data_IF_063529221284
#
_entry.id   IF_063529221284
#
_cell.length_a   1.000
_cell.length_b   1.000
_cell.length_c   1.000
_cell.angle_alpha   90.00
_cell.angle_beta   90.00
_cell.angle_gamma   90.00
#
_symmetry.space_group_name_H-M   'P 1'
#
loop_
_entity.id
_entity.type
_entity.pdbx_description
1 polymer ?
2 polymer ?
3 non-polymer ?
4 water ?
#
# COMPACT_ATOMS: atom_id res chain seq x y z
N UNK A 1 13.82 21.66 6.39
CA UNK A 1 13.16 21.75 7.69
C UNK A 1 11.94 20.82 7.78
N UNK A 2 11.30 20.80 8.95
CA UNK A 2 10.27 19.82 9.25
C UNK A 2 8.90 20.32 8.77
N UNK A 3 8.17 19.43 8.08
CA UNK A 3 6.89 19.75 7.47
C UNK A 3 5.70 19.14 8.21
N UNK A 4 5.94 18.19 9.11
CA UNK A 4 4.90 17.47 9.83
C UNK A 4 5.36 17.38 11.27
N UNK A 5 4.63 18.02 12.19
CA UNK A 5 5.08 18.16 13.58
C UNK A 5 3.96 17.72 14.51
N UNK A 6 4.22 16.69 15.31
CA UNK A 6 3.28 16.25 16.33
C UNK A 6 3.55 17.03 17.60
N UNK A 7 2.48 17.32 18.35
CA UNK A 7 2.59 17.86 19.70
C UNK A 7 1.52 17.17 20.54
N UNK A 8 1.38 17.61 21.79
CA UNK A 8 0.57 16.89 22.77
C UNK A 8 1.37 15.71 23.28
N UNK A 9 0.83 15.02 24.26
CA UNK A 9 1.79 13.94 24.46
C UNK A 9 2.70 14.13 25.66
N UNK A 10 2.82 13.08 26.44
CA UNK A 10 3.49 13.14 27.72
C UNK A 10 3.03 12.03 28.63
N UNK A 11 2.85 12.33 29.91
CA UNK A 11 2.39 11.34 30.87
C UNK A 11 0.88 11.28 30.89
N UNK A 12 0.36 10.06 31.06
CA UNK A 12 -1.06 9.79 31.20
C UNK A 12 -1.22 8.72 32.27
N UNK A 13 -2.27 8.84 33.09
CA UNK A 13 -2.67 7.81 34.04
C UNK A 13 -3.38 6.67 33.32
N UNK A 14 -3.25 5.43 33.79
CA UNK A 14 -4.11 4.35 33.28
C UNK A 14 -5.57 4.73 33.44
N UNK A 15 -6.34 4.52 32.39
CA UNK A 15 -7.72 4.97 32.35
C UNK A 15 -7.92 6.38 31.84
N UNK A 16 -6.85 7.18 31.72
CA UNK A 16 -6.97 8.54 31.24
C UNK A 16 -7.05 8.63 29.72
N UNK A 17 -7.16 9.86 29.24
CA UNK A 17 -7.13 10.17 27.82
C UNK A 17 -5.92 11.04 27.50
N UNK A 18 -5.51 11.04 26.23
CA UNK A 18 -4.67 12.12 25.75
C UNK A 18 -5.10 12.49 24.34
N UNK A 19 -4.94 13.77 24.02
CA UNK A 19 -5.20 14.31 22.71
C UNK A 19 -3.89 14.74 22.08
N UNK A 20 -3.60 14.21 20.90
CA UNK A 20 -2.42 14.60 20.13
C UNK A 20 -2.85 15.46 18.96
N UNK A 21 -1.94 16.30 18.50
CA UNK A 21 -2.17 17.12 17.32
C UNK A 21 -0.97 17.01 16.38
N UNK A 22 -1.20 17.37 15.12
CA UNK A 22 -0.17 17.23 14.10
C UNK A 22 -0.37 18.37 13.11
N UNK A 23 0.61 19.27 13.03
CA UNK A 23 0.49 20.46 12.21
C UNK A 23 1.28 20.26 10.93
N UNK A 24 0.65 20.54 9.79
CA UNK A 24 1.25 20.34 8.49
C UNK A 24 1.60 21.69 7.88
N UNK A 25 2.77 21.77 7.25
CA UNK A 25 3.17 22.96 6.51
C UNK A 25 2.13 23.38 5.48
N UNK A 26 1.33 22.44 4.97
CA UNK A 26 0.55 22.63 3.76
C UNK A 26 -0.64 21.69 3.78
N UNK A 27 -1.73 22.07 3.10
CA UNK A 27 -2.90 21.20 3.03
C UNK A 27 -2.75 20.07 2.02
N UNK A 28 -1.77 20.16 1.11
CA UNK A 28 -1.54 19.06 0.16
C UNK A 28 -1.13 17.78 0.88
N UNK A 29 -0.65 17.89 2.12
CA UNK A 29 -0.32 16.74 2.95
C UNK A 29 -1.54 15.91 3.34
N UNK A 30 -2.74 16.45 3.17
CA UNK A 30 -3.98 15.69 3.36
C UNK A 30 -4.45 15.05 2.06
N UNK A 31 -3.72 15.23 0.98
CA UNK A 31 -3.96 14.59 -0.31
C UNK A 31 -2.96 13.45 -0.44
N UNK A 32 -3.43 12.20 -0.36
CA UNK A 32 -4.86 11.86 -0.32
C UNK A 32 -5.30 11.39 1.06
N UNK A 33 -4.33 11.23 1.97
CA UNK A 33 -4.58 10.63 3.27
C UNK A 33 -3.57 11.16 4.28
N UNK A 34 -4.03 11.35 5.51
CA UNK A 34 -3.17 11.60 6.66
C UNK A 34 -3.53 10.59 7.73
N UNK A 35 -2.52 9.99 8.34
CA UNK A 35 -2.73 8.87 9.24
C UNK A 35 -2.06 9.08 10.58
N UNK A 36 -2.62 8.44 11.60
CA UNK A 36 -1.95 8.31 12.89
C UNK A 36 -1.46 6.88 13.03
N UNK A 37 -0.19 6.74 13.40
CA UNK A 37 0.51 5.48 13.45
C UNK A 37 1.30 5.48 14.75
N UNK A 38 1.37 4.35 15.41
CA UNK A 38 2.13 4.31 16.65
C UNK A 38 3.07 3.13 16.66
N UNK A 39 4.11 3.24 17.48
CA UNK A 39 4.98 2.10 17.72
C UNK A 39 5.28 1.92 19.20
N UNK A 40 4.77 0.86 19.77
CA UNK A 40 4.94 0.37 21.13
C UNK A 40 6.25 -0.39 21.26
N UNK A 41 6.87 -0.37 22.45
CA UNK A 41 8.11 -1.15 22.64
C UNK A 41 7.85 -2.65 22.58
N UNK A 42 8.72 -3.34 21.84
CA UNK A 42 8.54 -4.75 21.56
C UNK A 42 7.77 -5.05 20.29
N UNK A 43 6.97 -4.11 19.80
CA UNK A 43 5.87 -4.39 18.90
C UNK A 43 6.15 -3.85 17.50
N UNK A 44 5.31 -4.27 16.55
CA UNK A 44 5.43 -3.78 15.18
C UNK A 44 4.65 -2.48 15.02
N UNK A 45 5.01 -1.73 13.98
CA UNK A 45 4.28 -0.52 13.61
C UNK A 45 2.79 -0.81 13.46
N UNK A 46 1.97 -0.01 14.13
CA UNK A 46 0.52 -0.20 14.15
C UNK A 46 -0.18 1.04 13.64
N UNK A 47 -0.88 0.93 12.52
CA UNK A 47 -1.73 2.01 12.04
C UNK A 47 -2.97 2.12 12.92
N UNK A 48 -3.29 3.35 13.33
CA UNK A 48 -4.42 3.62 14.23
C UNK A 48 -5.64 4.06 13.44
N UNK A 49 -5.44 4.93 12.47
CA UNK A 49 -6.57 5.47 11.73
C UNK A 49 -6.08 6.49 10.75
N UNK A 50 -6.96 6.86 9.83
CA UNK A 50 -6.63 7.82 8.79
C UNK A 50 -7.77 8.79 8.61
N UNK A 51 -7.43 9.99 8.22
CA UNK A 51 -8.41 10.92 7.68
C UNK A 51 -8.06 11.14 6.22
N UNK A 52 -9.07 11.05 5.38
CA UNK A 52 -8.90 11.16 3.95
C UNK A 52 -9.21 12.58 3.52
N UNK A 53 -8.81 12.90 2.29
CA UNK A 53 -9.01 14.24 1.76
C UNK A 53 -10.44 14.73 1.94
N UNK A 54 -11.42 13.84 1.81
CA UNK A 54 -12.83 14.18 1.94
C UNK A 54 -13.21 14.70 3.31
N UNK A 55 -12.40 14.45 4.34
CA UNK A 55 -12.82 14.70 5.70
C UNK A 55 -13.35 13.48 6.41
N UNK A 56 -13.60 12.38 5.69
CA UNK A 56 -14.03 11.16 6.37
C UNK A 56 -12.84 10.41 6.95
N UNK A 57 -13.11 9.56 7.92
CA UNK A 57 -12.08 8.84 8.66
C UNK A 57 -12.37 7.35 8.63
N UNK A 58 -11.30 6.55 8.71
CA UNK A 58 -11.41 5.11 8.91
C UNK A 58 -10.46 4.73 10.04
N UNK A 59 -10.98 4.03 11.03
CA UNK A 59 -10.19 3.66 12.21
C UNK A 59 -9.92 2.17 12.16
N UNK A 60 -8.73 1.78 12.57
CA UNK A 60 -8.36 0.38 12.81
C UNK A 60 -9.55 -0.29 13.48
N UNK A 61 -10.13 -1.33 12.87
CA UNK A 61 -11.36 -1.91 13.44
C UNK A 61 -11.19 -2.45 14.84
N UNK A 62 -9.98 -2.85 15.24
CA UNK A 62 -9.73 -3.36 16.57
C UNK A 62 -9.55 -2.25 17.61
N UNK A 63 -9.55 -0.97 17.22
CA UNK A 63 -9.37 0.14 18.14
C UNK A 63 -10.48 1.18 18.05
N UNK A 64 -11.50 0.96 17.23
CA UNK A 64 -12.42 2.05 16.92
C UNK A 64 -13.19 2.54 18.14
N UNK A 65 -13.41 1.67 19.14
CA UNK A 65 -14.13 2.09 20.34
C UNK A 65 -13.32 3.03 21.22
N UNK A 66 -12.02 3.21 20.95
CA UNK A 66 -11.17 4.02 21.80
C UNK A 66 -10.58 5.25 21.11
N UNK A 67 -10.84 5.46 19.81
CA UNK A 67 -10.10 6.44 19.03
C UNK A 67 -11.09 7.32 18.25
N UNK A 68 -10.75 8.61 18.15
CA UNK A 68 -11.44 9.61 17.34
C UNK A 68 -10.37 10.42 16.61
N UNK A 69 -10.62 10.78 15.35
CA UNK A 69 -9.69 11.59 14.57
C UNK A 69 -10.48 12.75 13.95
N UNK A 70 -9.92 13.95 14.00
CA UNK A 70 -10.59 15.14 13.49
C UNK A 70 -9.55 16.10 12.91
N UNK A 71 -10.03 17.08 12.16
CA UNK A 71 -9.16 18.01 11.45
C UNK A 71 -9.69 19.43 11.59
N UNK A 72 -8.75 20.38 11.69
CA UNK A 72 -9.03 21.81 11.59
C UNK A 72 -8.34 22.29 10.33
N UNK A 73 -9.14 22.58 9.29
CA UNK A 73 -8.55 22.83 7.97
C UNK A 73 -7.79 24.15 7.93
N UNK A 74 -8.27 25.18 8.64
CA UNK A 74 -7.59 26.47 8.61
C UNK A 74 -6.18 26.37 9.19
N UNK A 75 -6.00 25.58 10.25
CA UNK A 75 -4.70 25.38 10.89
C UNK A 75 -3.89 24.24 10.29
N UNK A 76 -4.42 23.53 9.28
CA UNK A 76 -3.74 22.39 8.66
C UNK A 76 -3.33 21.36 9.71
N UNK A 77 -4.24 21.09 10.65
CA UNK A 77 -3.91 20.32 11.85
C UNK A 77 -4.87 19.15 12.00
N UNK A 78 -4.30 17.99 12.31
CA UNK A 78 -5.05 16.77 12.55
C UNK A 78 -4.97 16.40 14.02
N UNK A 79 -6.07 15.92 14.58
CA UNK A 79 -6.15 15.56 16.00
C UNK A 79 -6.38 14.07 16.18
N UNK A 80 -5.74 13.50 17.18
CA UNK A 80 -6.03 12.16 17.64
C UNK A 80 -6.48 12.24 19.10
N UNK A 81 -7.61 11.61 19.39
CA UNK A 81 -8.12 11.52 20.76
C UNK A 81 -8.28 10.04 21.08
N UNK A 82 -7.68 9.60 22.19
CA UNK A 82 -7.83 8.22 22.67
C UNK A 82 -8.25 8.24 24.13
N UNK A 83 -9.12 7.30 24.50
CA UNK A 83 -9.63 7.17 25.86
C UNK A 83 -9.28 5.81 26.44
N UNK A 84 -9.43 5.72 27.77
CA UNK A 84 -9.24 4.48 28.51
C UNK A 84 -7.88 3.86 28.19
N UNK A 85 -6.84 4.66 28.32
CA UNK A 85 -5.50 4.22 27.95
C UNK A 85 -4.99 3.20 28.97
N UNK A 86 -4.17 2.28 28.49
CA UNK A 86 -3.56 1.23 29.29
C UNK A 86 -2.07 1.20 29.02
N UNK A 87 -1.35 0.35 29.76
CA UNK A 87 0.10 0.26 29.59
C UNK A 87 0.48 -0.05 28.14
N UNK A 88 -0.31 -0.88 27.45
CA UNK A 88 -0.11 -1.19 26.04
C UNK A 88 -0.02 0.04 25.16
N UNK A 89 -0.69 1.12 25.54
CA UNK A 89 -0.76 2.31 24.71
C UNK A 89 0.48 3.20 24.85
N UNK A 90 1.45 2.84 25.69
CA UNK A 90 2.73 3.55 25.72
C UNK A 90 3.45 3.34 24.40
N UNK A 91 3.69 4.42 23.66
CA UNK A 91 4.32 4.27 22.34
C UNK A 91 4.78 5.62 21.84
N UNK A 92 5.63 5.58 20.81
CA UNK A 92 5.84 6.73 19.93
C UNK A 92 4.67 6.85 18.98
N UNK A 93 4.06 8.03 18.93
CA UNK A 93 2.93 8.28 18.05
C UNK A 93 3.38 9.16 16.90
N UNK A 94 3.11 8.73 15.68
CA UNK A 94 3.55 9.45 14.49
C UNK A 94 2.37 9.85 13.64
N UNK A 95 2.59 10.91 12.88
CA UNK A 95 1.68 11.42 11.86
C UNK A 95 2.32 11.13 10.51
N UNK A 96 1.61 10.42 9.64
CA UNK A 96 2.16 9.94 8.38
C UNK A 96 1.23 10.32 7.25
N UNK A 97 1.76 11.08 6.28
CA UNK A 97 1.03 11.39 5.06
C UNK A 97 1.15 10.24 4.07
N UNK A 98 0.02 9.86 3.45
CA UNK A 98 -0.03 8.84 2.40
C UNK A 98 0.58 7.51 2.86
N UNK A 99 0.20 7.11 4.08
CA UNK A 99 0.64 5.86 4.67
C UNK A 99 0.26 4.67 3.81
N UNK A 100 -0.89 4.72 3.13
CA UNK A 100 -1.36 3.59 2.36
C UNK A 100 -0.52 3.34 1.11
N UNK A 101 0.34 4.29 0.73
CA UNK A 101 1.19 4.15 -0.44
C UNK A 101 2.46 3.35 -0.18
N UNK A 102 2.69 2.90 1.05
CA UNK A 102 3.88 2.14 1.37
C UNK A 102 5.06 3.03 1.73
N UNK A 103 6.12 2.39 2.24
CA UNK A 103 7.29 3.11 2.73
C UNK A 103 8.04 3.89 1.65
N UNK A 104 7.75 3.69 0.37
CA UNK A 104 8.41 4.49 -0.66
C UNK A 104 7.56 5.65 -1.15
N UNK A 105 6.33 5.77 -0.68
CA UNK A 105 5.50 6.86 -1.13
C UNK A 105 4.83 7.68 -0.04
N UNK A 106 5.35 7.58 1.19
CA UNK A 106 4.74 8.23 2.34
C UNK A 106 5.67 9.31 2.90
N UNK A 107 5.13 10.10 3.84
CA UNK A 107 5.87 11.18 4.46
C UNK A 107 5.60 11.19 5.95
N UNK A 108 6.68 11.10 6.74
CA UNK A 108 6.62 10.86 8.18
C UNK A 108 6.88 12.13 9.00
N UNK A 109 6.12 12.29 10.09
CA UNK A 109 6.43 13.30 11.09
C UNK A 109 7.55 12.83 12.00
N UNK A 110 7.87 13.64 13.00
CA UNK A 110 8.99 13.31 13.87
C UNK A 110 8.60 12.40 15.02
N UNK A 111 7.32 12.40 15.39
CA UNK A 111 6.85 11.57 16.48
C UNK A 111 6.77 12.31 17.80
N UNK A 112 5.86 11.83 18.65
CA UNK A 112 5.74 12.31 20.01
C UNK A 112 5.50 11.11 20.92
N UNK A 113 6.21 11.06 22.03
CA UNK A 113 6.14 9.91 22.94
C UNK A 113 4.98 10.09 23.91
N UNK A 114 4.21 9.02 24.09
CA UNK A 114 3.13 8.98 25.08
C UNK A 114 3.44 7.83 26.03
N UNK A 115 3.52 8.14 27.33
CA UNK A 115 3.87 7.17 28.35
C UNK A 115 2.69 7.04 29.33
N UNK A 116 2.30 5.80 29.60
CA UNK A 116 1.21 5.48 30.51
C UNK A 116 1.80 4.71 31.70
N UNK A 117 1.60 5.23 32.91
CA UNK A 117 1.72 4.45 34.14
C UNK A 117 1.27 5.31 35.32
N UNK A 118 1.40 4.75 36.53
CA UNK A 118 0.93 5.36 37.78
C UNK A 118 1.84 6.47 38.31
N UNK B 10 17.97 12.44 -27.68
CA UNK B 10 19.16 11.60 -27.73
C UNK B 10 18.91 10.25 -27.05
N UNK B 11 19.44 9.18 -27.67
CA UNK B 11 19.33 7.82 -27.15
C UNK B 11 19.93 7.73 -25.75
N UNK B 12 19.34 6.92 -24.85
CA UNK B 12 19.80 6.91 -23.45
C UNK B 12 21.02 6.04 -23.18
N UNK B 13 21.62 6.28 -22.01
CA UNK B 13 22.64 5.40 -21.46
C UNK B 13 21.95 4.21 -20.81
N UNK B 14 22.43 3.00 -21.12
CA UNK B 14 21.86 1.82 -20.50
C UNK B 14 23.02 1.00 -19.94
N UNK B 15 23.47 1.37 -18.75
CA UNK B 15 24.62 0.70 -18.14
C UNK B 15 24.36 0.23 -16.71
N UNK B 16 23.66 1.02 -15.90
CA UNK B 16 23.34 0.64 -14.52
C UNK B 16 22.38 -0.55 -14.49
N UNK B 17 22.49 -1.35 -13.43
CA UNK B 17 21.51 -2.40 -13.18
C UNK B 17 20.22 -1.80 -12.64
N UNK B 18 19.09 -2.34 -13.10
CA UNK B 18 17.81 -1.79 -12.66
C UNK B 18 17.64 -1.97 -11.15
N UNK B 19 17.17 -0.94 -10.44
CA UNK B 19 17.05 -0.97 -8.97
C UNK B 19 15.76 -1.66 -8.50
N UNK B 20 15.63 -2.94 -8.87
CA UNK B 20 14.47 -3.72 -8.45
C UNK B 20 14.41 -3.88 -6.93
N UNK B 21 15.56 -3.78 -6.25
CA UNK B 21 15.57 -3.96 -4.81
C UNK B 21 14.77 -2.89 -4.09
N UNK B 22 14.73 -1.67 -4.64
CA UNK B 22 13.96 -0.60 -4.02
C UNK B 22 12.47 -0.91 -4.03
N UNK B 23 12.02 -1.78 -4.92
CA UNK B 23 10.62 -2.15 -4.99
C UNK B 23 10.42 -3.42 -4.17
N UNK B 24 11.13 -4.49 -4.56
CA UNK B 24 10.90 -5.81 -3.99
C UNK B 24 11.27 -5.87 -2.52
N UNK B 25 12.22 -5.05 -2.07
CA UNK B 25 12.70 -5.12 -0.70
C UNK B 25 12.23 -3.93 0.15
N UNK B 26 11.28 -3.13 -0.35
CA UNK B 26 10.72 -2.06 0.46
C UNK B 26 10.19 -2.61 1.77
N UNK B 27 10.28 -1.78 2.81
CA UNK B 27 9.92 -2.18 4.17
C UNK B 27 8.44 -2.50 4.28
N UNK B 28 7.59 -1.63 3.74
CA UNK B 28 6.15 -1.73 3.89
C UNK B 28 5.54 -1.50 2.51
N UNK B 29 4.67 -2.42 2.09
CA UNK B 29 4.08 -2.26 0.78
C UNK B 29 2.84 -1.36 0.87
N UNK B 30 2.41 -0.85 -0.29
CA UNK B 30 1.15 -0.13 -0.33
C UNK B 30 -0.05 -1.04 -0.06
N UNK B 31 -1.13 -0.44 0.43
CA UNK B 31 -2.45 -1.05 0.35
C UNK B 31 -2.89 -1.13 -1.11
N UNK B 32 -3.58 -2.22 -1.47
CA UNK B 32 -3.89 -2.45 -2.88
C UNK B 32 -4.74 -1.33 -3.47
N UNK B 33 -5.67 -0.75 -2.71
CA UNK B 33 -6.48 0.35 -3.25
C UNK B 33 -5.61 1.55 -3.61
N UNK B 34 -4.52 1.77 -2.88
CA UNK B 34 -3.59 2.88 -3.12
C UNK B 34 -2.30 2.40 -3.77
N UNK B 35 -2.39 1.37 -4.63
CA UNK B 35 -1.21 0.69 -5.12
C UNK B 35 -0.14 1.67 -5.59
N UNK B 36 1.11 1.34 -5.30
CA UNK B 36 2.24 2.23 -5.58
C UNK B 36 2.86 1.88 -6.92
N UNK B 37 3.12 2.90 -7.75
CA UNK B 37 3.81 2.75 -9.03
C UNK B 37 5.19 3.39 -8.97
N UNK B 38 6.20 2.69 -9.47
CA UNK B 38 7.54 3.26 -9.61
C UNK B 38 8.02 3.07 -11.04
N UNK B 39 8.51 4.15 -11.65
CA UNK B 39 9.02 4.08 -13.01
C UNK B 39 10.46 3.60 -13.00
N UNK B 40 10.74 2.65 -13.89
CA UNK B 40 12.07 2.07 -14.04
C UNK B 40 12.56 2.39 -15.45
N UNK B 41 13.75 3.00 -15.54
CA UNK B 41 14.25 3.51 -16.82
C UNK B 41 15.77 3.58 -16.80
N UNK B 42 16.34 3.62 -18.02
CA UNK B 42 17.79 3.79 -18.26
C UNK B 42 18.63 2.79 -17.48
N UNK B 43 18.31 1.50 -17.62
CA UNK B 43 18.98 0.47 -16.84
C UNK B 43 18.82 -0.90 -17.47
N UNK B 44 19.57 -1.85 -16.93
CA UNK B 44 19.72 -3.21 -17.46
C UNK B 44 18.93 -4.15 -16.55
N UNK B 45 17.87 -4.75 -17.09
CA UNK B 45 17.04 -5.67 -16.33
C UNK B 45 17.54 -7.09 -16.57
N UNK B 46 18.12 -7.70 -15.53
CA UNK B 46 18.54 -9.10 -15.58
C UNK B 46 17.50 -9.91 -14.79
N UNK B 47 16.61 -10.58 -15.52
CA UNK B 47 15.55 -11.34 -14.87
C UNK B 47 16.04 -12.65 -14.27
N UNK B 48 17.14 -13.20 -14.77
CA UNK B 48 17.71 -14.39 -14.12
C UNK B 48 18.13 -14.08 -12.71
N UNK B 49 18.68 -12.89 -12.48
CA UNK B 49 19.12 -12.47 -11.16
C UNK B 49 17.92 -12.14 -10.28
N UNK B 50 16.94 -11.42 -10.84
CA UNK B 50 15.71 -11.15 -10.08
C UNK B 50 15.02 -12.43 -9.67
N UNK B 51 14.90 -13.39 -10.60
CA UNK B 51 14.16 -14.62 -10.32
C UNK B 51 14.82 -15.43 -9.21
N UNK B 52 16.14 -15.42 -9.14
CA UNK B 52 16.89 -16.14 -8.11
C UNK B 52 17.07 -15.33 -6.84
N UNK B 53 16.61 -14.08 -6.81
CA UNK B 53 16.80 -13.21 -5.64
C UNK B 53 15.97 -13.64 -4.44
N UNK B 54 14.93 -14.46 -4.66
CA UNK B 54 14.02 -14.89 -3.61
C UNK B 54 13.16 -16.02 -4.17
N UNK B 55 12.39 -16.64 -3.28
CA UNK B 55 11.47 -17.71 -3.64
C UNK B 55 10.08 -17.11 -3.87
N UNK B 56 9.68 -17.00 -5.13
CA UNK B 56 8.39 -16.45 -5.52
C UNK B 56 7.36 -17.55 -5.69
N UNK B 57 6.12 -17.31 -5.26
CA UNK B 57 5.07 -18.29 -5.46
C UNK B 57 4.33 -18.07 -6.78
N UNK B 58 4.47 -16.90 -7.39
CA UNK B 58 3.91 -16.60 -8.69
C UNK B 58 4.96 -15.83 -9.47
N UNK B 59 5.16 -16.19 -10.73
CA UNK B 59 6.06 -15.48 -11.62
C UNK B 59 5.59 -15.81 -13.02
N UNK B 60 4.63 -15.04 -13.51
CA UNK B 60 3.93 -15.33 -14.75
C UNK B 60 3.99 -14.11 -15.63
N UNK B 61 4.27 -14.32 -16.92
CA UNK B 61 4.38 -13.21 -17.86
C UNK B 61 3.28 -13.32 -18.90
N UNK B 62 2.86 -12.16 -19.40
CA UNK B 62 1.80 -12.04 -20.39
C UNK B 62 2.26 -11.12 -21.50
N UNK B 63 1.81 -11.43 -22.72
CA UNK B 63 2.04 -10.51 -23.83
C UNK B 63 3.47 -10.45 -24.29
N UNK B 64 4.31 -11.36 -23.81
CA UNK B 64 5.74 -11.34 -24.06
C UNK B 64 6.22 -12.78 -23.92
N UNK B 65 7.25 -13.14 -24.67
CA UNK B 65 7.83 -14.46 -24.49
C UNK B 65 8.61 -14.48 -23.17
N UNK B 66 8.32 -15.40 -22.24
CA UNK B 66 9.06 -15.37 -20.97
C UNK B 66 10.54 -15.68 -21.11
N UNK B 67 10.93 -16.63 -21.98
CA UNK B 67 12.34 -17.00 -22.07
C UNK B 67 13.19 -15.92 -22.76
N UNK B 68 12.57 -14.98 -23.46
CA UNK B 68 13.30 -13.94 -24.15
C UNK B 68 13.53 -12.69 -23.31
N UNK B 69 13.17 -12.72 -22.02
CA UNK B 69 13.17 -11.48 -21.22
C UNK B 69 14.58 -10.91 -21.03
N UNK B 70 15.63 -11.74 -21.06
CA UNK B 70 16.97 -11.20 -20.92
C UNK B 70 17.51 -10.60 -22.21
N UNK B 71 16.70 -10.60 -23.28
CA UNK B 71 17.10 -10.08 -24.58
C UNK B 71 16.16 -9.02 -25.13
N UNK B 72 15.09 -8.68 -24.43
CA UNK B 72 14.10 -7.76 -24.95
C UNK B 72 14.32 -6.37 -24.37
N UNK B 73 13.95 -5.35 -25.14
CA UNK B 73 14.15 -3.97 -24.78
C UNK B 73 12.81 -3.24 -24.76
N UNK B 74 12.69 -2.28 -23.84
CA UNK B 74 11.45 -1.55 -23.60
C UNK B 74 11.75 -0.08 -23.39
N UNK B 75 10.79 0.78 -23.77
CA UNK B 75 10.96 2.21 -23.57
C UNK B 75 10.84 2.61 -22.09
N UNK B 76 10.13 1.82 -21.28
CA UNK B 76 10.03 2.01 -19.83
C UNK B 76 9.49 0.74 -19.20
N UNK B 77 9.76 0.59 -17.91
CA UNK B 77 9.13 -0.44 -17.10
C UNK B 77 8.50 0.23 -15.88
N UNK B 78 7.25 -0.11 -15.59
CA UNK B 78 6.57 0.36 -14.39
C UNK B 78 6.42 -0.82 -13.44
N UNK B 79 6.79 -0.62 -12.17
CA UNK B 79 6.66 -1.63 -11.14
C UNK B 79 5.56 -1.18 -10.19
N UNK B 80 4.47 -1.94 -10.17
CA UNK B 80 3.33 -1.67 -9.28
C UNK B 80 3.36 -2.69 -8.16
N UNK B 81 3.24 -2.23 -6.92
CA UNK B 81 3.36 -3.11 -5.76
C UNK B 81 2.26 -2.84 -4.72
N UNK B 82 1.83 -3.90 -4.05
CA UNK B 82 0.75 -3.84 -3.06
C UNK B 82 0.69 -5.19 -2.35
N UNK B 83 -0.16 -5.26 -1.32
CA UNK B 83 -0.43 -6.49 -0.59
C UNK B 83 -1.90 -6.85 -0.76
N UNK B 84 -2.16 -8.15 -1.01
CA UNK B 84 -3.48 -8.75 -1.00
C UNK B 84 -3.38 -10.09 -0.27
N UNK B 85 -4.52 -10.75 -0.07
CA UNK B 85 -4.47 -12.07 0.55
C UNK B 85 -4.33 -13.14 -0.52
N UNK B 86 -3.84 -14.31 -0.09
CA UNK B 86 -3.46 -15.37 -1.03
C UNK B 86 -4.52 -15.69 -2.07
N UNK B 87 -5.77 -15.90 -1.62
CA UNK B 87 -6.86 -16.28 -2.52
C UNK B 87 -7.11 -15.27 -3.63
N UNK B 88 -6.60 -14.04 -3.50
CA UNK B 88 -6.85 -13.01 -4.50
C UNK B 88 -5.71 -12.86 -5.49
N UNK B 89 -4.60 -13.57 -5.32
CA UNK B 89 -3.48 -13.36 -6.24
C UNK B 89 -3.89 -13.73 -7.67
N UNK B 90 -4.74 -14.76 -7.83
CA UNK B 90 -5.24 -15.18 -9.15
C UNK B 90 -6.00 -14.07 -9.88
N UNK B 91 -6.55 -13.09 -9.15
CA UNK B 91 -7.21 -11.95 -9.78
C UNK B 91 -6.23 -10.95 -10.37
N UNK B 92 -4.93 -11.06 -10.09
CA UNK B 92 -3.94 -10.18 -10.72
C UNK B 92 -3.48 -10.83 -12.04
N UNK B 93 -4.35 -10.74 -13.05
CA UNK B 93 -4.13 -11.33 -14.36
C UNK B 93 -5.16 -10.72 -15.30
N UNK B 94 -4.91 -10.72 -16.61
CA UNK B 94 -5.87 -10.13 -17.54
C UNK B 94 -7.17 -10.94 -17.54
N UNK B 95 -8.29 -10.22 -17.67
CA UNK B 95 -9.59 -10.88 -17.77
C UNK B 95 -10.12 -11.52 -16.51
N UNK B 96 -9.68 -11.09 -15.33
CA UNK B 96 -10.23 -11.61 -14.08
C UNK B 96 -11.30 -10.67 -13.54
N UNK B 97 -12.09 -11.18 -12.60
CA UNK B 97 -13.07 -10.38 -11.87
C UNK B 97 -13.07 -10.77 -10.41
N UNK B 98 -13.65 -9.90 -9.60
CA UNK B 98 -13.61 -10.02 -8.16
C UNK B 98 -13.38 -8.66 -7.53
N UNK B 99 -13.31 -8.61 -6.20
CA UNK B 99 -13.19 -7.32 -5.52
C UNK B 99 -11.90 -6.60 -5.94
N UNK B 100 -10.80 -7.36 -6.08
CA UNK B 100 -9.52 -6.74 -6.42
C UNK B 100 -9.52 -6.28 -7.87
N UNK B 101 -9.84 -7.19 -8.80
CA UNK B 101 -9.78 -6.82 -10.21
C UNK B 101 -10.79 -5.73 -10.54
N UNK B 102 -11.96 -5.76 -9.92
CA UNK B 102 -13.02 -4.81 -10.27
C UNK B 102 -12.84 -3.45 -9.59
N UNK B 103 -12.44 -3.43 -8.32
CA UNK B 103 -12.47 -2.21 -7.53
C UNK B 103 -11.12 -1.71 -7.05
N UNK B 104 -10.03 -2.48 -7.20
CA UNK B 104 -8.75 -2.11 -6.60
C UNK B 104 -7.58 -1.99 -7.58
N UNK B 105 -7.32 -3.04 -8.38
CA UNK B 105 -6.22 -3.04 -9.34
C UNK B 105 -6.59 -3.90 -10.53
N UNK B 106 -6.74 -3.28 -11.71
CA UNK B 106 -7.20 -3.94 -12.93
C UNK B 106 -6.10 -3.96 -13.99
N UNK B 107 -5.74 -5.18 -14.50
CA UNK B 107 -4.85 -5.30 -15.64
C UNK B 107 -5.63 -5.33 -16.95
N UNK B 108 -5.10 -4.76 -18.03
CA UNK B 108 -5.81 -4.77 -19.31
C UNK B 108 -5.77 -6.16 -19.96
N UNK B 109 -6.70 -6.36 -20.91
CA UNK B 109 -6.74 -7.64 -21.63
C UNK B 109 -5.44 -7.88 -22.41
N UNK B 110 -4.88 -6.83 -23.02
CA UNK B 110 -3.64 -6.93 -23.80
C UNK B 110 -2.41 -6.62 -22.95
N UNK B 111 -2.42 -7.03 -21.68
CA UNK B 111 -1.32 -6.75 -20.76
C UNK B 111 -0.01 -7.30 -21.31
N UNK B 112 1.04 -6.47 -21.20
CA UNK B 112 2.42 -6.83 -21.53
C UNK B 112 3.26 -6.64 -20.27
N UNK B 113 3.62 -7.73 -19.62
CA UNK B 113 4.40 -7.64 -18.40
C UNK B 113 4.42 -8.96 -17.67
N UNK B 114 4.93 -8.92 -16.43
CA UNK B 114 4.94 -10.08 -15.55
C UNK B 114 4.30 -9.72 -14.22
N UNK B 115 3.70 -10.72 -13.60
CA UNK B 115 3.10 -10.62 -12.27
C UNK B 115 3.93 -11.50 -11.34
N UNK B 116 4.42 -10.91 -10.26
CA UNK B 116 5.33 -11.59 -9.34
C UNK B 116 4.76 -11.46 -7.94
N UNK B 117 4.72 -12.56 -7.20
CA UNK B 117 4.09 -12.51 -5.89
C UNK B 117 4.77 -13.51 -4.98
N UNK B 118 4.67 -13.25 -3.69
CA UNK B 118 5.22 -14.17 -2.70
C UNK B 118 4.50 -13.99 -1.38
N UNK B 119 4.52 -15.05 -0.59
CA UNK B 119 3.88 -15.05 0.72
C UNK B 119 4.70 -14.22 1.70
N UNK B 120 4.06 -13.25 2.35
CA UNK B 120 4.75 -12.36 3.29
C UNK B 120 4.21 -12.50 4.70
N UNK B 121 3.71 -13.70 5.05
CA UNK B 121 3.24 -13.98 6.41
C UNK B 121 4.30 -13.62 7.45
N UNK B 122 5.58 -13.79 7.12
CA UNK B 122 6.64 -13.55 8.07
C UNK B 122 6.79 -12.06 8.38
N UNK B 123 6.49 -11.18 7.42
CA UNK B 123 6.63 -9.75 7.60
C UNK B 123 5.32 -9.02 7.90
N UNK B 124 4.20 -9.43 7.28
CA UNK B 124 3.00 -8.60 7.27
C UNK B 124 1.89 -9.10 8.19
N UNK B 125 2.08 -10.21 8.90
CA UNK B 125 1.06 -10.65 9.84
C UNK B 125 1.60 -10.60 11.26
N UNK B 126 0.69 -10.42 12.22
CA UNK B 126 1.04 -10.25 13.62
C UNK B 126 0.07 -11.06 14.47
N UNK B 127 0.58 -11.55 15.61
CA UNK B 127 -0.30 -12.14 16.60
C UNK B 127 -1.29 -11.08 17.06
N UNK B 128 -2.56 -11.42 17.09
CA UNK B 128 -3.60 -10.44 17.31
C UNK B 128 -4.07 -9.71 16.07
N UNK B 129 -3.32 -9.79 14.98
CA UNK B 129 -3.83 -9.33 13.71
C UNK B 129 -3.27 -8.01 13.24
N UNK B 130 -2.76 -7.99 12.01
CA UNK B 130 -2.34 -6.76 11.37
C UNK B 130 -3.48 -6.22 10.51
N UNK B 131 -3.97 -5.02 10.85
CA UNK B 131 -5.03 -4.35 10.13
C UNK B 131 -4.51 -3.23 9.21
N UNK B 132 -3.19 -3.13 9.04
CA UNK B 132 -2.62 -1.94 8.40
C UNK B 132 -2.92 -1.86 6.91
N UNK B 133 -3.27 -2.98 6.28
CA UNK B 133 -3.50 -3.04 4.85
C UNK B 133 -4.99 -3.04 4.56
N UNK B 134 -5.42 -2.20 3.62
CA UNK B 134 -6.83 -2.03 3.30
C UNK B 134 -7.11 -2.40 1.84
N UNK B 135 -8.39 -2.66 1.56
CA UNK B 135 -8.88 -2.78 0.19
C UNK B 135 -10.19 -2.01 0.06
N UNK B 136 -10.56 -1.68 -1.18
CA UNK B 136 -11.84 -1.06 -1.48
C UNK B 136 -12.90 -2.13 -1.69
N UNK B 137 -14.08 -1.91 -1.10
CA UNK B 137 -15.11 -2.95 -1.04
C UNK B 137 -16.02 -2.95 -2.26
N UNK B 138 -16.20 -1.80 -2.93
CA UNK B 138 -17.18 -1.65 -3.99
C UNK B 138 -16.99 -0.30 -4.63
N UNK B 139 -17.45 -0.18 -5.88
CA UNK B 139 -17.46 1.06 -6.65
C UNK B 139 -18.72 1.06 -7.52
N UNK B 140 -19.15 2.26 -7.92
CA UNK B 140 -20.31 2.35 -8.81
C UNK B 140 -20.04 1.64 -10.15
N UNK B 141 -18.81 1.71 -10.64
CA UNK B 141 -18.40 1.01 -11.84
C UNK B 141 -17.03 0.41 -11.64
N UNK B 142 -16.68 -0.54 -12.50
CA UNK B 142 -15.38 -1.19 -12.45
C UNK B 142 -14.26 -0.21 -12.81
N UNK B 143 -13.08 -0.46 -12.24
CA UNK B 143 -11.88 0.28 -12.61
C UNK B 143 -11.49 0.01 -14.06
N UNK B 144 -11.06 1.06 -14.76
CA UNK B 144 -10.35 0.86 -16.02
C UNK B 144 -8.93 0.36 -15.76
N UNK B 145 -8.30 -0.26 -16.75
CA UNK B 145 -6.94 -0.79 -16.54
C UNK B 145 -5.99 0.29 -16.03
N UNK B 146 -5.22 -0.06 -14.99
CA UNK B 146 -4.21 0.79 -14.39
C UNK B 146 -4.79 2.06 -13.80
N UNK B 147 -6.10 2.06 -13.51
CA UNK B 147 -6.72 3.15 -12.75
C UNK B 147 -6.51 2.93 -11.26
N UNK B 148 -6.30 4.04 -10.55
CA UNK B 148 -6.23 4.07 -9.09
C UNK B 148 -7.37 4.94 -8.55
N UNK B 149 -8.14 4.40 -7.61
CA UNK B 149 -9.20 5.14 -6.91
C UNK B 149 -8.80 5.26 -5.45
N UNK B 150 -8.52 6.49 -5.01
CA UNK B 150 -8.17 6.77 -3.62
C UNK B 150 -9.23 7.65 -2.95
N UNK B 151 -10.40 7.78 -3.55
CA UNK B 151 -11.46 8.58 -2.96
C UNK B 151 -12.18 7.82 -1.85
N UNK B 152 -13.00 8.54 -1.11
CA UNK B 152 -13.75 7.99 0.01
C UNK B 152 -15.15 8.56 0.01
N UNK B 153 -15.83 8.47 -1.12
CA UNK B 153 -17.22 8.85 -1.16
C UNK B 153 -18.08 7.75 -0.56
N UNK B 154 -19.24 8.14 -0.01
CA UNK B 154 -20.17 7.15 0.52
C UNK B 154 -20.80 6.39 -0.65
N UNK B 155 -20.85 5.07 -0.55
CA UNK B 155 -21.44 4.22 -1.57
C UNK B 155 -22.88 3.88 -1.20
N UNK B 156 -23.83 4.28 -2.05
CA UNK B 156 -25.24 3.95 -1.85
C UNK B 156 -25.44 2.49 -2.24
N UNK B 157 -25.56 1.62 -1.23
CA UNK B 157 -25.71 0.19 -1.44
C UNK B 157 -27.14 -0.22 -1.72
N UNK B 158 -28.12 0.66 -1.49
CA UNK B 158 -29.52 0.34 -1.71
C UNK B 158 -30.32 1.52 -2.22
N UNK B 159 -31.56 1.64 -1.77
CA UNK B 159 -32.49 2.64 -2.30
C UNK B 159 -32.63 3.87 -1.42
N UNK B 160 -31.90 3.94 -0.31
CA UNK B 160 -31.92 5.11 0.58
C UNK B 160 -30.91 6.13 0.11
N UNK B 161 -31.32 7.35 -0.26
CA UNK B 161 -30.32 8.39 -0.58
C UNK B 161 -29.46 8.72 0.62
N UNK B 162 -28.16 8.91 0.37
CA UNK B 162 -27.15 9.10 1.40
C UNK B 162 -26.90 10.56 1.70
N UNK B 163 -26.98 11.43 0.69
CA UNK B 163 -26.65 12.84 0.85
C UNK B 163 -25.29 13.01 1.55
N UNK B 164 -24.34 12.17 1.18
CA UNK B 164 -22.99 12.24 1.74
C UNK B 164 -22.83 11.74 3.15
N UNK B 165 -23.81 11.01 3.70
CA UNK B 165 -23.79 10.57 5.08
C UNK B 165 -23.54 9.07 5.12
N UNK B 166 -22.62 8.64 5.99
CA UNK B 166 -22.48 7.22 6.29
C UNK B 166 -23.58 6.78 7.24
N UNK B 167 -24.17 5.62 6.96
CA UNK B 167 -25.23 5.06 7.77
C UNK B 167 -25.99 3.94 7.08
N UNK B 168 -27.28 3.83 7.38
CA UNK B 168 -28.17 2.81 6.84
C UNK B 168 -28.07 2.74 5.30
N UNK B 169 -27.64 1.58 4.80
CA UNK B 169 -27.44 1.33 3.36
C UNK B 169 -26.46 2.29 2.71
N UNK B 170 -25.63 2.98 3.50
CA UNK B 170 -24.70 3.98 2.97
C UNK B 170 -23.35 3.73 3.61
N UNK B 171 -22.41 3.20 2.83
CA UNK B 171 -21.25 2.55 3.41
C UNK B 171 -19.96 3.29 3.07
N UNK B 172 -19.09 3.38 4.07
CA UNK B 172 -17.72 3.79 3.81
C UNK B 172 -17.04 2.69 3.00
N UNK B 173 -16.26 3.05 1.97
CA UNK B 173 -15.86 2.04 0.98
C UNK B 173 -14.55 1.32 1.22
N UNK B 174 -13.77 1.64 2.26
CA UNK B 174 -12.52 0.92 2.51
C UNK B 174 -12.68 -0.02 3.70
N UNK B 175 -11.81 -1.03 3.75
CA UNK B 175 -11.94 -2.10 4.73
C UNK B 175 -10.57 -2.68 5.04
N UNK B 176 -10.31 -2.97 6.30
CA UNK B 176 -9.05 -3.59 6.70
C UNK B 176 -9.06 -5.06 6.36
N UNK B 177 -7.95 -5.55 5.82
CA UNK B 177 -7.62 -6.96 5.94
C UNK B 177 -7.27 -7.30 7.40
N UNK B 178 -7.30 -8.58 7.73
CA UNK B 178 -6.76 -9.01 9.01
C UNK B 178 -5.77 -10.14 8.86
N UNK B 179 -4.50 -9.89 9.17
CA UNK B 179 -3.40 -10.82 8.90
C UNK B 179 -2.79 -11.31 10.21
N UNK B 180 -3.08 -12.55 10.57
CA UNK B 180 -2.48 -13.28 11.68
C UNK B 180 -1.69 -14.45 11.12
N UNK B 181 -0.56 -14.80 11.73
CA UNK B 181 0.28 -15.87 11.15
C UNK B 181 -0.41 -17.24 11.08
N UNK B 182 -1.42 -17.48 11.92
CA UNK B 182 -2.15 -18.74 11.93
C UNK B 182 -3.30 -18.79 10.92
N UNK B 183 -3.55 -17.70 10.18
CA UNK B 183 -4.49 -17.72 9.07
C UNK B 183 -4.16 -18.87 8.12
N UNK B 184 -5.20 -19.47 7.55
CA UNK B 184 -4.99 -20.32 6.40
C UNK B 184 -4.36 -19.55 5.26
N UNK B 185 -3.68 -20.27 4.38
CA UNK B 185 -2.81 -19.63 3.40
C UNK B 185 -3.59 -18.71 2.47
N UNK B 186 -4.85 -19.02 2.17
CA UNK B 186 -5.64 -18.14 1.32
C UNK B 186 -5.96 -16.82 1.97
N UNK B 187 -5.80 -16.73 3.30
CA UNK B 187 -6.04 -15.51 4.08
C UNK B 187 -4.76 -14.91 4.63
N UNK B 188 -3.61 -15.41 4.20
CA UNK B 188 -2.30 -14.87 4.56
C UNK B 188 -1.90 -13.80 3.57
N UNK B 189 -1.07 -12.85 3.98
CA UNK B 189 -0.71 -11.75 3.07
C UNK B 189 0.27 -12.19 2.00
N UNK B 190 0.08 -11.65 0.80
CA UNK B 190 1.04 -11.83 -0.29
C UNK B 190 1.46 -10.44 -0.78
N UNK B 191 2.77 -10.24 -0.90
CA UNK B 191 3.30 -9.06 -1.57
C UNK B 191 3.32 -9.32 -3.07
N UNK B 192 2.84 -8.35 -3.85
CA UNK B 192 2.74 -8.47 -5.30
C UNK B 192 3.54 -7.37 -5.96
N UNK B 193 4.31 -7.72 -7.00
CA UNK B 193 4.90 -6.72 -7.88
C UNK B 193 4.47 -7.02 -9.32
N UNK B 194 3.82 -6.05 -9.95
CA UNK B 194 3.43 -6.14 -11.35
C UNK B 194 4.39 -5.29 -12.15
N UNK B 195 5.15 -5.92 -13.06
CA UNK B 195 6.06 -5.23 -13.97
C UNK B 195 5.34 -5.00 -15.29
N UNK B 196 5.10 -3.75 -15.63
CA UNK B 196 4.44 -3.36 -16.87
C UNK B 196 5.50 -2.88 -17.86
N UNK B 197 5.52 -3.48 -19.05
CA UNK B 197 6.51 -3.19 -20.08
C UNK B 197 5.89 -2.23 -21.10
N UNK B 198 6.42 -1.01 -21.16
CA UNK B 198 5.96 -0.05 -22.15
C UNK B 198 6.64 -0.31 -23.50
N UNK B 199 5.89 -0.14 -24.59
CA UNK B 199 6.38 -0.39 -25.94
C UNK B 199 5.99 0.77 -26.86
N UNK B 200 6.46 1.97 -26.51
CA UNK B 200 6.23 3.11 -27.38
C UNK B 200 7.23 3.10 -28.53
N UNK B 201 6.90 3.84 -29.59
CA UNK B 201 7.77 3.95 -30.77
C UNK B 201 8.78 5.06 -30.50
N UNK B 202 9.88 4.66 -29.88
CA UNK B 202 10.85 5.57 -29.30
C UNK B 202 12.04 4.74 -28.84
N UNK B 203 13.19 5.33 -28.58
CA UNK B 203 14.36 4.53 -28.17
C UNK B 203 14.10 3.80 -26.86
N UNK B 204 14.50 2.53 -26.84
CA UNK B 204 14.51 1.74 -25.62
C UNK B 204 15.34 2.40 -24.53
N UNK B 205 14.89 2.27 -23.28
CA UNK B 205 15.70 2.67 -22.13
C UNK B 205 15.92 1.55 -21.13
N UNK B 206 15.23 0.41 -21.27
CA UNK B 206 15.45 -0.76 -20.42
C UNK B 206 15.72 -1.95 -21.32
N UNK B 207 16.81 -2.67 -21.07
CA UNK B 207 17.22 -3.79 -21.89
C UNK B 207 17.77 -4.89 -20.99
N UNK B 208 17.73 -6.12 -21.49
CA UNK B 208 18.39 -7.22 -20.83
C UNK B 208 19.90 -7.11 -20.95
N UNK B 209 20.63 -7.96 -20.23
CA UNK B 209 22.09 -7.90 -20.27
C UNK B 209 22.64 -8.25 -21.65
N UNK B 210 23.78 -7.62 -21.98
CA UNK B 210 24.42 -7.83 -23.28
C UNK B 210 24.83 -9.28 -23.45
N UNK B 211 25.65 -9.80 -22.54
CA UNK B 211 25.93 -11.24 -22.47
C UNK B 211 24.89 -11.83 -21.52
N UNK B 212 23.89 -12.49 -22.08
CA UNK B 212 22.78 -13.03 -21.30
C UNK B 212 22.65 -14.51 -21.59
N UNK B 213 22.31 -15.26 -20.55
CA UNK B 213 21.69 -16.55 -20.74
C UNK B 213 20.23 -16.34 -21.15
N UNK B 214 19.68 -17.27 -21.91
CA UNK B 214 18.24 -17.27 -22.11
C UNK B 214 17.57 -17.50 -20.75
N UNK B 215 16.49 -16.78 -20.49
CA UNK B 215 15.81 -16.84 -19.19
C UNK B 215 14.95 -18.10 -19.13
N UNK B 216 15.64 -19.25 -19.00
CA UNK B 216 14.97 -20.55 -19.06
C UNK B 216 14.41 -20.98 -17.72
N UNK B 217 14.95 -20.46 -16.60
CA UNK B 217 14.54 -20.95 -15.30
C UNK B 217 13.09 -20.63 -14.99
N UNK B 218 12.50 -19.64 -15.67
CA UNK B 218 11.10 -19.28 -15.47
C UNK B 218 10.14 -20.37 -15.96
N UNK B 219 10.61 -21.32 -16.78
CA UNK B 219 9.75 -22.39 -17.29
C UNK B 219 9.58 -23.49 -16.26
N UNK B 220 10.53 -23.65 -15.35
CA UNK B 220 10.62 -24.83 -14.50
C UNK B 220 10.24 -24.45 -13.07
N UNK B 221 9.00 -24.01 -12.93
CA UNK B 221 8.43 -23.73 -11.61
C UNK B 221 7.53 -24.88 -11.19
#
# INVERSE_FOLDING_TARGET
EVQLVESGGGLVQPGGSLRLSCAASDFSFYDYEMSWVRQAPGKALEWIGSMYHSGRTYINPSLKSLVTISRDNSKNTLYLQMNSLRAEDTAMYYCVSNWASGSTGDYWGQGTLVTVSS
RVQPTESIVRFPNITNLCPFGEVFNATRFASVYAWNRKRISNCVADYSVLYNSASFSTFKCYGVSPTKLNDLCFTNVYADSFVIRGDEVRQIAPGQTGKIADYNYKLPDDFTGCVIAWNSNNLDSKVGGNYNYLYRLFRKSNLKPFERDISTEIYQAGSTPCNGVEGFNCYFPLQSYGFQPTNGVGYQPYRVVVLSFELLHAPATVCGPKKSTEFLEVLFQ
#
